data_IF_502764501180
#
_entry.id   IF_502764501180
#
_cell.length_a   1.000
_cell.length_b   1.000
_cell.length_c   1.000
_cell.angle_alpha   90.00
_cell.angle_beta   90.00
_cell.angle_gamma   90.00
#
_symmetry.space_group_name_H-M   'P 1'
#
loop_
_entity.id
_entity.type
_entity.pdbx_description
1 polymer ?
#
# COMPACT_ATOMS: atom_id res chain seq x y z
N UNK A 1 -39.90 -32.03 -23.25
CA UNK A 1 -39.79 -32.03 -21.67
C UNK A 1 -39.80 -31.15 -21.26
N UNK A 2 -40.82 -30.54 -20.64
CA UNK A 2 -41.24 -28.66 -20.00
C UNK A 2 -40.23 -29.22 -18.50
N UNK A 3 -39.06 -28.71 -18.26
CA UNK A 3 -38.56 -28.50 -17.09
C UNK A 3 -39.48 -27.57 -15.97
N UNK A 4 -40.04 -27.64 -15.62
CA UNK A 4 -40.74 -26.77 -14.21
C UNK A 4 -39.65 -26.50 -13.20
N UNK A 5 -38.33 -25.79 -12.95
CA UNK A 5 -38.12 -25.52 -11.94
C UNK A 5 -39.00 -24.56 -10.94
N UNK A 6 -39.00 -25.44 -9.88
CA UNK A 6 -39.78 -24.67 -8.88
C UNK A 6 -38.65 -24.43 -7.81
N UNK A 7 -38.59 -23.00 -7.21
CA UNK A 7 -37.34 -22.54 -6.64
C UNK A 7 -38.10 -22.63 -5.37
N UNK A 8 -37.90 -23.78 -4.18
CA UNK A 8 -38.64 -23.44 -2.85
C UNK A 8 -38.01 -22.68 -1.99
N UNK A 9 -38.63 -21.66 -1.68
CA UNK A 9 -38.13 -20.54 -0.67
C UNK A 9 -38.35 -21.40 0.86
N UNK A 10 -36.88 -21.57 1.35
CA UNK A 10 -36.89 -21.52 2.62
C UNK A 10 -37.51 -21.10 3.45
N UNK A 11 -38.55 -20.40 4.05
CA UNK A 11 -38.84 -19.28 5.81
C UNK A 11 -38.30 -19.70 6.26
N UNK A 12 -37.88 -20.93 6.77
CA UNK A 12 -37.43 -21.10 8.30
C UNK A 12 -35.57 -21.34 8.53
N UNK A 13 -34.75 -21.06 7.60
CA UNK A 13 -33.34 -20.83 7.91
C UNK A 13 -33.06 -20.65 8.78
N UNK A 14 -31.90 -20.45 9.41
CA UNK A 14 -31.11 -19.48 10.41
C UNK A 14 -30.50 -18.23 9.63
N UNK A 15 -30.67 -18.24 8.29
CA UNK A 15 -30.37 -17.06 7.60
C UNK A 15 -31.03 -15.70 7.39
N UNK A 16 -31.93 -16.00 8.20
CA UNK A 16 -32.71 -14.45 8.66
C UNK A 16 -32.45 -13.93 9.57
N UNK A 17 -31.51 -14.51 10.72
CA UNK A 17 -30.62 -13.69 11.53
C UNK A 17 -29.15 -13.20 11.00
N UNK A 18 -28.65 -14.02 10.34
CA UNK A 18 -27.55 -13.70 9.35
C UNK A 18 -27.44 -11.94 8.70
N UNK A 19 -29.19 -12.19 7.70
CA UNK A 19 -29.26 -11.38 6.63
C UNK A 19 -29.61 -10.17 7.44
N UNK A 20 -29.66 -10.05 9.14
CA UNK A 20 -30.23 -8.94 9.68
C UNK A 20 -28.76 -7.72 9.74
N UNK A 21 -27.75 -8.06 9.84
CA UNK A 21 -26.25 -7.39 10.04
C UNK A 21 -25.70 -7.44 8.64
N UNK A 22 -25.72 -8.35 7.85
CA UNK A 22 -24.74 -8.04 6.46
C UNK A 22 -25.30 -7.28 5.12
N UNK A 23 -24.51 -6.54 4.86
CA UNK A 23 -25.38 -5.27 3.59
C UNK A 23 -24.68 -6.42 2.42
N UNK A 24 -24.94 -6.95 1.08
CA UNK A 24 -24.98 -7.35 0.40
C UNK A 24 -24.13 -5.96 -0.54
N UNK A 25 -22.87 -6.16 -0.69
CA UNK A 25 -22.33 -4.98 -1.61
C UNK A 25 -21.43 -5.68 -2.61
N UNK A 26 -21.56 -5.08 -3.76
CA UNK A 26 -21.60 -5.50 -5.39
C UNK A 26 -20.48 -4.94 -5.62
N UNK A 27 -19.66 -4.63 -7.00
CA UNK A 27 -18.91 -3.72 -7.76
C UNK A 27 -19.19 -4.71 -9.33
N UNK A 28 -19.02 -3.70 -10.02
CA UNK A 28 -18.75 -4.08 -11.65
C UNK A 28 -17.72 -4.43 -12.19
N UNK A 29 -16.97 -4.92 -12.95
CA UNK A 29 -15.82 -4.37 -13.28
C UNK A 29 -15.89 -3.44 -14.72
N UNK A 30 -15.46 -2.42 -15.18
CA UNK A 30 -15.36 -1.58 -16.40
C UNK A 30 -15.50 -1.99 -17.41
N UNK A 31 -14.55 -2.78 -17.68
CA UNK A 31 -14.64 -3.46 -19.03
C UNK A 31 -16.21 -4.43 -19.17
N UNK A 32 -16.93 -4.96 -18.13
CA UNK A 32 -18.37 -5.86 -17.78
C UNK A 32 -17.93 -6.87 -18.02
N UNK A 33 -16.96 -7.36 -17.85
CA UNK A 33 -16.44 -8.94 -17.32
C UNK A 33 -16.39 -9.64 -16.27
N UNK A 34 -16.53 -8.86 -15.28
CA UNK A 34 -16.66 -9.82 -13.40
C UNK A 34 -17.72 -8.98 -13.18
N UNK A 35 -18.31 -9.73 -12.35
CA UNK A 35 -19.30 -8.99 -10.94
C UNK A 35 -18.78 -9.79 -9.90
N UNK A 36 -18.54 -8.64 -9.25
CA UNK A 36 -17.60 -8.48 -7.70
C UNK A 36 -18.59 -8.33 -6.98
N UNK A 37 -18.85 -9.56 -5.82
CA UNK A 37 -20.03 -9.75 -4.58
C UNK A 37 -19.69 -10.29 -3.78
N UNK A 38 -20.41 -9.54 -2.19
CA UNK A 38 -19.81 -9.95 -1.19
C UNK A 38 -21.20 -9.85 -0.33
N UNK A 39 -21.94 -10.70 0.74
CA UNK A 39 -22.53 -10.53 1.78
C UNK A 39 -22.32 -9.66 3.16
N UNK A 40 -21.14 -8.90 2.63
CA UNK A 40 -20.84 -7.71 3.78
C UNK A 40 -19.68 -9.17 4.87
N UNK A 41 -19.51 -10.04 4.79
CA UNK A 41 -18.55 -10.89 5.78
C UNK A 41 -16.93 -10.54 4.78
N UNK A 42 -16.38 -11.25 5.82
CA UNK A 42 -14.62 -11.73 5.37
C UNK A 42 -14.76 -12.08 3.92
N UNK A 43 -15.31 -12.65 3.33
CA UNK A 43 -15.05 -13.33 1.75
C UNK A 43 -15.67 -12.28 0.73
N UNK A 44 -15.38 -12.62 -0.73
CA UNK A 44 -15.65 -12.03 -1.85
C UNK A 44 -15.56 -13.13 -3.23
N UNK A 45 -16.64 -12.93 -3.93
CA UNK A 45 -16.87 -14.28 -5.13
C UNK A 45 -17.06 -13.07 -6.06
N UNK A 46 -16.28 -13.57 -7.30
CA UNK A 46 -16.30 -13.06 -8.60
C UNK A 46 -16.75 -13.97 -9.52
N UNK A 47 -18.41 -13.15 -10.16
CA UNK A 47 -18.80 -14.40 -11.20
C UNK A 47 -18.25 -13.30 -12.58
N UNK A 48 -18.58 -14.51 -13.53
CA UNK A 48 -17.94 -13.84 -14.77
C UNK A 48 -19.57 -13.81 -15.24
N UNK A 49 -19.74 -12.33 -15.90
CA UNK A 49 -20.69 -11.67 -16.28
C UNK A 49 -22.19 -12.79 -17.42
N UNK A 50 -20.82 -13.38 -18.24
CA UNK A 50 -21.54 -13.55 -19.61
C UNK A 50 -22.33 -15.07 -19.51
N UNK A 51 -21.83 -15.59 -18.24
CA UNK A 51 -22.47 -17.27 -18.16
C UNK A 51 -22.84 -17.13 -16.33
N UNK A 52 -22.28 -15.83 -15.41
CA UNK A 52 -22.86 -16.25 -14.31
C UNK A 52 -22.03 -17.34 -13.22
N UNK A 53 -21.00 -17.81 -13.85
CA UNK A 53 -20.18 -18.86 -13.32
C UNK A 53 -19.36 -18.29 -12.35
N UNK A 54 -18.37 -18.96 -11.30
CA UNK A 54 -17.63 -18.20 -9.96
C UNK A 54 -16.48 -18.76 -10.85
N UNK A 55 -15.53 -17.34 -10.71
CA UNK A 55 -14.45 -17.23 -11.24
C UNK A 55 -13.61 -17.41 -10.36
N UNK A 56 -13.72 -16.62 -9.12
CA UNK A 56 -12.45 -16.45 -7.79
C UNK A 56 -13.44 -16.26 -6.87
N UNK A 57 -12.84 -16.83 -5.65
CA UNK A 57 -13.14 -16.68 -4.33
C UNK A 57 -11.98 -16.60 -3.49
N UNK A 58 -12.38 -15.72 -2.60
CA UNK A 58 -11.11 -14.95 -1.78
C UNK A 58 -11.54 -14.68 -0.76
N UNK A 59 -10.89 -15.24 0.63
CA UNK A 59 -11.05 -14.72 1.88
C UNK A 59 -9.96 -13.65 2.66
N UNK A 60 -10.03 -13.07 3.46
CA UNK A 60 -9.57 -12.16 3.67
C UNK A 60 -9.17 -12.42 5.57
N UNK A 61 -8.71 -12.68 6.03
CA UNK A 61 -8.88 -13.29 7.41
C UNK A 61 -8.01 -11.74 7.96
N UNK A 62 -7.59 -10.78 7.97
CA UNK A 62 -7.71 -9.75 8.42
C UNK A 62 -8.38 -8.64 8.39
N UNK A 63 -9.99 -9.44 7.74
CA UNK A 63 -11.35 -8.50 7.32
C UNK A 63 -12.67 -9.18 8.25
N UNK A 64 -12.55 -8.99 9.07
CA UNK A 64 -14.31 -9.48 9.44
C UNK A 64 -15.33 -8.94 8.44
N UNK A 65 -15.31 -7.68 8.26
CA UNK A 65 -16.67 -7.27 7.72
C UNK A 65 -16.07 -6.18 6.87
N UNK A 66 -17.00 -6.44 5.56
CA UNK A 66 -16.46 -5.52 4.32
C UNK A 66 -17.74 -4.98 4.31
N UNK A 67 -17.60 -3.56 3.79
CA UNK A 67 -18.33 -1.95 3.56
C UNK A 67 -18.30 -1.63 2.35
N UNK A 68 -16.98 -1.63 1.99
CA UNK A 68 -16.82 -1.06 0.24
C UNK A 68 -16.11 -1.91 -0.81
N UNK A 69 -16.21 -2.13 -1.87
CA UNK A 69 -15.17 -3.03 -3.37
C UNK A 69 -15.32 -2.11 -3.99
N UNK A 70 -14.41 -1.89 -4.51
CA UNK A 70 -14.49 -1.18 -6.26
C UNK A 70 -13.16 -1.98 -6.96
N UNK A 71 -13.01 -1.86 -8.35
CA UNK A 71 -12.37 -2.20 -9.20
C UNK A 71 -11.38 -0.98 -9.59
N UNK A 72 -9.84 -1.39 -9.70
CA UNK A 72 -8.82 -0.40 -9.99
C UNK A 72 -8.37 -1.29 -10.93
N UNK A 73 -7.40 0.17 -11.16
CA UNK A 73 -6.27 -0.78 -12.58
C UNK A 73 -6.97 -1.24 -13.77
N UNK A 74 -7.45 -0.96 -13.90
CA UNK A 74 -8.22 -1.49 -15.77
C UNK A 74 -8.69 -3.34 -14.85
N UNK A 75 -9.71 -3.04 -14.04
CA UNK A 75 -10.25 -4.09 -13.74
C UNK A 75 -8.92 -5.27 -13.45
N UNK A 76 -7.49 -4.85 -12.74
CA UNK A 76 -6.61 -6.04 -12.75
C UNK A 76 -6.54 -5.98 -11.09
N UNK A 77 -6.78 -4.76 -10.59
CA UNK A 77 -7.03 -4.87 -9.10
C UNK A 77 -8.04 -4.85 -8.23
N UNK A 78 -8.26 -5.52 -7.47
CA UNK A 78 -9.60 -5.14 -6.04
C UNK A 78 -9.10 -4.41 -5.16
N UNK A 79 -9.82 -3.19 -4.89
CA UNK A 79 -9.88 -2.29 -3.24
C UNK A 79 -11.47 -2.82 -2.89
N UNK A 80 -10.82 -3.14 -1.55
CA UNK A 80 -11.36 -3.42 -0.50
C UNK A 80 -11.45 -3.14 1.07
N UNK A 81 -12.74 -2.13 1.06
CA UNK A 81 -12.26 -1.64 2.28
C UNK A 81 -13.22 -2.54 3.71
N UNK A 82 -12.71 -2.65 4.65
CA UNK A 82 -13.44 -3.20 5.41
C UNK A 82 -12.78 -3.17 7.34
N UNK A 83 -13.51 -3.64 8.10
CA UNK A 83 -12.83 -3.92 9.77
C UNK A 83 -12.55 -4.83 10.30
N UNK A 84 -11.38 -4.67 10.73
CA UNK A 84 -11.42 -6.16 11.65
C UNK A 84 -11.91 -6.93 12.80
N UNK A 85 -11.18 -7.63 13.45
CA UNK A 85 -12.24 -8.12 14.33
C UNK A 85 -12.07 -7.14 16.00
N UNK A 86 -10.50 -7.13 15.68
CA UNK A 86 -10.25 -6.31 16.98
C UNK A 86 -10.69 -4.66 17.84
N UNK A 87 -10.74 -4.16 16.54
CA UNK A 87 -11.05 -2.80 15.86
C UNK A 87 -11.93 -2.25 15.15
N UNK A 88 -13.54 -2.39 15.72
CA UNK A 88 -14.25 -2.24 14.55
C UNK A 88 -14.91 -0.74 14.50
N UNK A 89 -13.97 -0.21 15.11
CA UNK A 89 -13.90 1.48 14.26
C UNK A 89 -12.61 1.86 13.09
N UNK A 90 -11.72 1.17 12.78
CA UNK A 90 -10.42 1.35 12.56
C UNK A 90 -10.84 0.38 10.91
N UNK A 91 -10.69 1.57 10.11
CA UNK A 91 -10.93 0.72 8.65
C UNK A 91 -9.72 0.62 7.91
N UNK A 92 -9.75 -0.37 7.64
CA UNK A 92 -8.53 -0.89 6.78
C UNK A 92 -8.82 -1.33 5.03
N UNK A 93 -7.56 -0.52 4.69
CA UNK A 93 -7.87 -0.66 2.90
C UNK A 93 -7.03 -1.86 2.59
N UNK A 94 -7.53 -2.82 2.14
CA UNK A 94 -6.93 -3.88 1.14
C UNK A 94 -7.19 -3.93 -0.18
N UNK A 95 -5.36 -4.02 -1.10
CA UNK A 95 -5.64 -4.07 -2.67
C UNK A 95 -5.12 -5.74 -2.95
N UNK A 96 -5.86 -6.30 -3.52
CA UNK A 96 -5.85 -7.53 -4.19
C UNK A 96 -5.87 -7.18 -5.55
N UNK A 97 -4.49 -7.90 -6.13
CA UNK A 97 -3.84 -8.03 -7.48
C UNK A 97 -4.83 -9.54 -7.57
N UNK A 98 -5.63 -9.63 -8.67
CA UNK A 98 -6.23 -10.82 -8.75
C UNK A 98 -5.46 -11.90 -9.65
N UNK A 99 -4.31 -11.43 -10.11
CA UNK A 99 -3.37 -12.22 -10.82
C UNK A 99 -2.26 -12.80 -9.90
N UNK A 100 -2.19 -12.18 -8.71
CA UNK A 100 -0.95 -12.45 -8.36
C UNK A 100 -1.73 -12.88 -6.59
N UNK A 101 -1.44 -13.84 -6.76
CA UNK A 101 -2.11 -14.31 -5.06
C UNK A 101 -1.65 -14.35 -3.80
N UNK A 102 -0.19 -13.99 -3.48
CA UNK A 102 0.58 -13.37 -2.87
C UNK A 102 0.77 -11.99 -2.31
N UNK A 103 0.41 -11.20 -3.09
CA UNK A 103 0.65 -9.82 -2.89
C UNK A 103 -0.94 -9.07 -2.74
N UNK A 104 -0.86 -9.07 -1.28
CA UNK A 104 -1.71 -8.26 -0.80
C UNK A 104 -1.36 -7.15 0.10
N UNK A 105 -1.67 -5.94 -0.78
CA UNK A 105 -1.21 -4.87 0.17
C UNK A 105 -2.39 -4.37 1.44
N UNK A 106 -1.81 -3.76 2.25
CA UNK A 106 -2.70 -3.37 3.33
C UNK A 106 -2.47 -2.25 3.93
N UNK A 107 -3.27 -1.29 3.95
CA UNK A 107 -3.11 -0.08 4.39
C UNK A 107 -4.29 0.69 5.38
N UNK A 108 -3.58 0.55 6.70
CA UNK A 108 -4.35 1.61 7.69
C UNK A 108 -5.24 3.28 7.16
N UNK A 109 -6.53 3.12 7.09
CA UNK A 109 -6.99 4.58 7.31
C UNK A 109 -6.87 5.64 8.72
N UNK A 110 -6.41 6.54 7.95
CA UNK A 110 -6.42 7.30 9.51
C UNK A 110 -7.73 7.58 9.87
N UNK A 111 -8.53 7.76 10.68
CA UNK A 111 -9.61 8.27 11.74
C UNK A 111 -10.51 9.33 11.05
N UNK A 112 -10.09 9.25 9.89
CA UNK A 112 -11.15 10.28 9.26
C UNK A 112 -12.30 9.68 8.85
N UNK A 113 -12.40 8.37 8.35
CA UNK A 113 -13.36 7.47 7.27
C UNK A 113 -13.80 6.17 9.07
N UNK A 114 -14.34 6.51 9.71
CA UNK A 114 -15.29 4.97 10.46
C UNK A 114 -16.07 4.19 9.60
N UNK A 115 -16.27 2.71 10.44
CA UNK A 115 -17.94 2.57 9.74
C UNK A 115 -18.73 3.10 10.01
N UNK A 116 -19.20 3.86 11.06
CA UNK A 116 -20.26 4.85 11.60
C UNK A 116 -20.79 5.88 10.53
N UNK A 117 -19.32 6.65 9.46
CA UNK A 117 -19.47 7.47 8.41
C UNK A 117 -19.41 7.23 7.33
N UNK A 118 -19.06 5.90 6.84
CA UNK A 118 -18.37 5.53 5.98
C UNK A 118 -19.75 5.24 4.58
N UNK A 119 -21.37 5.05 5.04
CA UNK A 119 -21.90 5.24 4.49
C UNK A 119 -22.79 6.86 3.61
N UNK A 120 -22.29 7.70 4.31
CA UNK A 120 -22.37 9.13 3.89
C UNK A 120 -21.36 10.19 3.34
N UNK A 121 -20.18 9.63 3.77
CA UNK A 121 -19.13 10.28 3.22
C UNK A 121 -18.23 9.83 2.11
N UNK A 122 -18.49 8.31 1.80
CA UNK A 122 -18.08 7.66 0.83
C UNK A 122 -19.03 7.52 -0.67
N UNK A 123 -18.13 7.37 -1.51
CA UNK A 123 -19.32 7.62 -3.04
C UNK A 123 -18.41 6.61 -3.59
N UNK A 124 -18.79 6.14 -4.64
CA UNK A 124 -18.09 5.11 -5.67
C UNK A 124 -18.46 5.67 -7.07
N UNK A 125 -17.42 5.81 -7.72
CA UNK A 125 -17.07 6.09 -9.13
C UNK A 125 -16.49 4.91 -9.93
N UNK A 126 -16.72 4.90 -11.24
CA UNK A 126 -16.42 3.78 -11.95
C UNK A 126 -14.83 3.64 -12.14
N UNK A 127 -14.12 2.73 -10.98
CA UNK A 127 -12.66 3.06 -11.05
C UNK A 127 -12.52 4.16 -10.22
N UNK A 128 -13.07 4.45 -9.56
CA UNK A 128 -12.42 5.51 -8.49
C UNK A 128 -13.21 5.78 -7.02
N UNK A 129 -12.87 5.95 -5.77
CA UNK A 129 -13.71 5.90 -4.67
C UNK A 129 -13.15 7.45 -4.46
N UNK A 130 -14.38 8.16 -4.29
CA UNK A 130 -14.61 9.12 -3.11
C UNK A 130 -15.05 9.47 -2.18
N UNK A 131 -14.43 10.56 -1.44
CA UNK A 131 -14.69 10.95 0.04
C UNK A 131 -15.19 11.92 0.15
N UNK A 132 -15.80 12.94 1.20
CA UNK A 132 -16.59 13.66 1.16
C UNK A 132 -16.10 13.98 3.23
N UNK A 133 -15.59 15.31 3.07
CA UNK A 133 -15.21 15.90 4.59
C UNK A 133 -16.23 17.10 5.07
N UNK A 134 -16.12 17.06 6.33
CA UNK A 134 -17.60 18.05 7.14
C UNK A 134 -17.04 19.66 6.25
N UNK A 135 -16.55 19.81 5.74
CA UNK A 135 -15.95 21.31 5.34
C UNK A 135 -16.92 21.14 3.44
N UNK A 136 -17.41 19.93 2.99
CA UNK A 136 -17.84 19.61 2.02
C UNK A 136 -16.87 19.31 0.66
N UNK A 137 -15.29 19.17 0.74
CA UNK A 137 -14.25 19.08 0.21
C UNK A 137 -14.47 17.57 -0.39
N UNK A 138 -14.08 17.48 -1.33
CA UNK A 138 -13.93 15.95 -2.38
C UNK A 138 -12.27 15.52 -2.37
N UNK A 139 -12.21 14.54 -2.06
CA UNK A 139 -10.83 13.88 -1.83
C UNK A 139 -10.93 12.39 -2.41
N UNK A 140 -9.96 11.58 -3.33
CA UNK A 140 -10.35 10.87 -3.96
C UNK A 140 -8.93 10.20 -2.87
N UNK A 141 -9.50 8.41 -2.52
CA UNK A 141 -9.22 7.65 -1.81
C UNK A 141 -7.71 6.86 -2.29
N UNK A 142 -8.12 6.86 -3.83
CA UNK A 142 -7.05 6.16 -4.06
C UNK A 142 -5.34 7.06 -4.39
N UNK A 143 -5.95 8.30 -4.77
CA UNK A 143 -4.70 9.14 -4.14
C UNK A 143 -4.02 9.32 -3.17
N UNK A 144 -4.90 8.84 -1.76
CA UNK A 144 -3.83 8.56 -1.04
C UNK A 144 -3.66 7.40 -0.51
N UNK A 145 -3.81 6.23 -0.81
CA UNK A 145 -3.64 4.92 -0.83
C UNK A 145 -1.85 5.43 -2.05
N UNK A 146 -1.99 5.40 -3.12
CA UNK A 146 -0.72 5.91 -3.65
C UNK A 146 -0.22 6.34 -2.76
N UNK A 147 -0.06 7.93 -2.71
CA UNK A 147 0.87 8.44 -1.58
C UNK A 147 1.06 8.02 -0.61
N UNK A 148 0.26 6.77 0.10
CA UNK A 148 1.15 6.28 1.19
C UNK A 148 1.65 5.06 0.90
N UNK A 149 1.29 4.18 -0.58
CA UNK A 149 2.42 3.39 -0.77
C UNK A 149 3.58 3.78 -1.19
N UNK A 150 3.90 5.20 -1.93
CA UNK A 150 5.27 5.66 -2.17
C UNK A 150 6.04 5.86 -1.15
N UNK A 151 5.23 6.48 -0.37
CA UNK A 151 6.11 6.73 1.65
C UNK A 151 6.60 5.16 1.79
N UNK A 152 5.82 4.33 1.97
CA UNK A 152 6.62 2.93 2.57
C UNK A 152 7.44 2.60 1.57
N UNK A 153 7.22 2.97 0.26
CA UNK A 153 8.41 2.19 -0.57
C UNK A 153 9.80 2.97 -0.07
N UNK A 154 9.85 4.31 0.09
CA UNK A 154 10.76 4.89 0.59
C UNK A 154 11.52 4.36 1.98
N UNK A 155 10.69 4.39 2.71
CA UNK A 155 11.07 4.07 4.53
C UNK A 155 11.74 2.20 4.34
N UNK A 156 11.34 1.28 3.09
CA UNK A 156 11.93 0.21 2.69
C UNK A 156 13.42 0.47 2.23
N UNK A 157 13.33 1.30 1.43
CA UNK A 157 14.39 1.76 0.36
C UNK A 157 15.96 2.42 1.45
N UNK A 158 15.14 3.01 2.40
CA UNK A 158 16.12 3.51 3.53
C UNK A 158 16.48 2.33 4.47
N UNK A 159 15.61 2.07 5.22
CA UNK A 159 15.65 0.59 5.60
C UNK A 159 17.03 -0.67 5.18
N UNK A 160 17.13 -0.94 3.78
CA UNK A 160 17.50 -1.81 3.18
C UNK A 160 18.80 -0.87 2.60
N UNK A 161 19.36 0.64 2.59
CA UNK A 161 20.61 1.06 2.54
C UNK A 161 20.25 2.09 3.71
N UNK A 162 20.62 1.99 4.77
CA UNK A 162 21.13 2.72 6.17
C UNK A 162 22.24 3.60 5.87
N UNK A 163 21.76 4.67 5.46
CA UNK A 163 23.16 5.59 4.94
C UNK A 163 23.71 5.42 7.31
N UNK A 164 25.30 5.41 6.17
CA UNK A 164 26.22 5.25 7.31
C UNK A 164 25.82 6.22 8.60
N UNK A 165 26.24 6.19 9.69
CA UNK A 165 26.34 7.07 10.70
C UNK A 165 27.42 8.17 10.08
N UNK A 166 27.23 9.66 10.37
CA UNK A 166 28.02 10.37 9.78
C UNK A 166 29.47 10.54 10.03
N UNK A 167 30.79 9.85 10.36
CA UNK A 167 32.13 9.89 11.16
C UNK A 167 32.01 11.11 12.06
N UNK A 168 32.18 10.83 13.31
CA UNK A 168 32.18 12.18 14.37
C UNK A 168 33.34 12.61 13.88
N UNK A 169 32.51 13.75 12.69
CA UNK A 169 34.04 14.20 12.06
C UNK A 169 34.72 15.47 12.38
N UNK A 170 34.74 15.54 14.11
CA UNK A 170 34.95 16.83 14.45
C UNK A 170 36.62 17.58 14.53
N UNK A 171 37.23 16.16 14.45
CA UNK A 171 39.13 16.55 13.49
C UNK A 171 39.26 14.96 13.11
N UNK A 172 39.58 14.79 11.90
CA UNK A 172 40.81 14.00 11.71
C UNK A 172 42.25 14.08 11.54
N UNK A 173 42.63 13.46 12.47
CA UNK A 173 43.92 13.23 12.43
C UNK A 173 44.68 12.30 11.66
N UNK A 174 45.79 13.17 10.34
CA UNK A 174 46.19 12.29 9.23
C UNK A 174 47.33 10.79 9.77
N UNK A 175 46.98 9.92 8.85
CA UNK A 175 47.96 8.56 9.14
C UNK A 175 49.37 8.97 8.73
N UNK A 176 50.19 8.63 9.28
CA UNK A 176 51.66 8.88 9.16
C UNK A 176 51.85 7.42 8.39
N UNK A 177 52.96 7.18 7.27
CA UNK A 177 53.31 5.72 6.58
C UNK A 177 53.57 4.79 7.59
N UNK A 178 53.93 4.96 8.82
CA UNK A 178 54.46 4.09 10.07
C UNK A 178 52.59 3.74 10.39
N UNK A 179 51.81 4.11 10.28
CA UNK A 179 50.73 4.26 10.85
C UNK A 179 50.29 4.63 12.51
N UNK A 180 51.30 5.78 12.22
CA UNK A 180 51.50 6.63 13.47
C UNK A 180 49.94 8.08 13.50
N UNK A 181 49.30 8.32 14.34
CA UNK A 181 48.87 9.46 14.24
C UNK A 181 49.48 10.67 14.13
N UNK A 182 49.44 11.40 12.90
CA UNK A 182 49.81 12.55 12.73
C UNK A 182 48.89 13.91 13.78
N UNK A 183 49.77 14.41 14.31
CA UNK A 183 48.93 15.41 15.43
C UNK A 183 49.45 16.78 15.18
N UNK A 184 50.08 16.71 13.82
CA UNK A 184 50.85 18.25 13.39
C UNK A 184 49.33 18.62 11.86
N UNK A 185 49.27 17.89 11.40
CA UNK A 185 47.92 18.02 10.40
C UNK A 185 46.53 18.23 11.01
N UNK A 186 46.30 18.87 11.94
CA UNK A 186 44.37 18.84 11.72
C UNK A 186 43.77 19.07 10.67
N UNK A 187 43.16 18.45 9.83
CA UNK A 187 42.12 19.01 8.87
C UNK A 187 40.57 19.35 9.54
N UNK A 188 40.12 21.11 9.65
CA UNK A 188 38.92 21.31 9.74
C UNK A 188 38.15 21.24 8.49
N UNK A 189 36.71 20.23 8.81
CA UNK A 189 35.88 20.52 7.64
C UNK A 189 34.78 21.60 8.47
N UNK A 190 33.79 22.15 7.24
CA UNK A 190 32.69 22.64 7.75
C UNK A 190 31.03 21.70 8.08
N UNK A 191 30.46 21.70 9.36
CA UNK A 191 29.69 21.25 9.56
C UNK A 191 28.39 20.94 8.51
N UNK A 192 28.63 21.82 7.62
CA UNK A 192 27.63 22.12 6.84
C UNK A 192 27.55 21.42 5.39
N UNK A 193 28.78 20.81 5.46
CA UNK A 193 29.68 20.16 3.90
C UNK A 193 29.28 18.22 4.00
N UNK A 194 27.86 18.34 2.66
CA UNK A 194 27.29 16.94 3.19
C UNK A 194 28.41 16.21 3.36
N UNK A 195 28.02 15.38 4.32
CA UNK A 195 29.08 13.98 4.62
C UNK A 195 28.93 12.96 3.34
N UNK A 196 28.25 13.07 2.54
CA UNK A 196 27.74 11.72 1.94
C UNK A 196 28.81 12.19 0.68
N UNK A 197 29.32 13.69 0.15
CA UNK A 197 29.38 13.80 -0.97
C UNK A 197 30.57 12.60 -1.46
N UNK A 198 30.33 12.47 -2.65
CA UNK A 198 30.88 11.67 -3.18
C UNK A 198 31.40 12.16 -4.56
N UNK A 199 32.51 12.23 -5.48
CA UNK A 199 32.99 13.30 -6.49
C UNK A 199 32.77 12.35 -7.31
N UNK A 200 31.75 13.07 -8.41
CA UNK A 200 31.07 12.62 -9.86
C UNK A 200 32.37 12.02 -10.83
N UNK A 201 33.31 12.32 -10.38
CA UNK A 201 34.36 11.87 -11.51
C UNK A 201 36.04 11.94 -10.60
N UNK A 202 36.54 10.79 -10.52
CA UNK A 202 37.77 10.36 -10.09
C UNK A 202 38.44 10.82 -11.51
N UNK A 203 39.02 11.59 -12.02
CA UNK A 203 40.09 12.15 -12.28
C UNK A 203 41.23 11.77 -12.31
N UNK A 204 41.96 10.50 -12.28
CA UNK A 204 43.27 10.38 -12.81
C UNK A 204 44.15 11.01 -13.88
N UNK A 205 44.66 11.82 -13.84
CA UNK A 205 45.35 12.68 -14.86
C UNK A 205 46.33 12.01 -15.01
N UNK A 206 46.12 11.56 -16.68
CA UNK A 206 47.07 10.74 -17.09
C UNK A 206 47.88 10.90 -17.33
N UNK A 207 49.32 11.92 -16.94
CA UNK A 207 50.88 12.17 -16.81
C UNK A 207 51.04 11.44 -15.43
N UNK A 208 50.40 11.16 -14.49
CA UNK A 208 50.86 10.09 -13.65
C UNK A 208 51.04 9.17 -13.40
N UNK A 209 52.12 8.62 -13.60
CA UNK A 209 52.40 6.94 -13.36
C UNK A 209 52.28 6.46 -11.83
N UNK A 210 52.30 6.62 -11.17
CA UNK A 210 52.43 6.46 -9.81
C UNK A 210 50.94 5.59 -9.01
N UNK A 211 51.18 4.35 -8.73
CA UNK A 211 49.99 4.12 -8.03
C UNK A 211 50.62 5.23 -6.43
N UNK A 212 49.69 5.86 -5.99
CA UNK A 212 49.62 6.63 -4.35
C UNK A 212 47.72 6.77 -4.84
N UNK A 213 47.38 6.37 -3.84
CA UNK A 213 45.79 7.01 -3.34
C UNK A 213 45.85 8.24 -3.27
N UNK A 214 45.41 9.31 -3.97
CA UNK A 214 44.92 10.49 -3.17
C UNK A 214 43.42 10.32 -2.55
N UNK A 215 43.77 11.38 -1.60
CA UNK A 215 42.73 11.46 -0.70
C UNK A 215 42.15 12.82 -1.65
N UNK A 216 41.45 12.92 -2.31
CA UNK A 216 41.07 14.54 -2.96
C UNK A 216 40.01 14.90 -2.62
N UNK A 217 39.78 15.96 -1.07
CA UNK A 217 38.82 16.22 -0.24
C UNK A 217 38.13 17.18 -0.98
#
# INVERSE_FOLDING_TARGET
>A
MKLETITKRVENSQDKLTRKYNRNIFSVSKNKLYLCFTRGIQSVKLYFLENGLESISKKFDDIEKIYSLEFIENDRKLLVIGSGAEDEENLKIIIWDMYNVGETEMIELDDFLTTKNISTRLARTSGNLLQIDDKGNITSILKRVDKLLEQKQLEEVEKSFPLPQPPDLSFFNGEKLDGGLDKRHTIYYDKITNPYFKPIVVEKEPWVLGDYDRQSY
#
